data_IF_183455400383
#
_entry.id   IF_183455400383
#
_cell.length_a   1.000
_cell.length_b   1.000
_cell.length_c   1.000
_cell.angle_alpha   90.00
_cell.angle_beta   90.00
_cell.angle_gamma   90.00
#
_symmetry.space_group_name_H-M   'P 1'
#
loop_
_entity.id
_entity.type
_entity.pdbx_description
1 polymer ?
#
# COMPACT_ATOMS: atom_id res chain seq x y z
N UNK A 1 52.53 -30.99 17.18
CA UNK A 1 51.40 -30.57 16.38
C UNK A 1 51.50 -29.28 15.84
N UNK A 2 52.46 -29.74 14.33
CA UNK A 2 52.96 -29.12 13.34
C UNK A 2 51.50 -29.12 12.57
N UNK A 3 50.74 -28.25 12.18
CA UNK A 3 49.56 -27.90 11.39
C UNK A 3 50.54 -26.83 10.27
N UNK A 4 50.89 -27.87 9.22
CA UNK A 4 51.51 -27.34 8.08
C UNK A 4 50.31 -26.95 7.49
N UNK A 5 49.97 -25.27 6.69
CA UNK A 5 49.12 -25.32 6.58
C UNK A 5 49.51 -24.94 4.89
N UNK A 6 48.95 -25.95 4.05
CA UNK A 6 49.33 -26.34 2.62
C UNK A 6 48.87 -25.14 1.94
N UNK A 7 49.21 -23.99 1.70
CA UNK A 7 49.14 -23.08 0.31
C UNK A 7 48.93 -23.61 -0.99
N UNK A 8 47.52 -23.54 -1.48
CA UNK A 8 47.32 -23.91 -2.57
C UNK A 8 47.71 -22.91 -3.69
N UNK A 9 48.17 -22.58 -4.50
CA UNK A 9 48.67 -21.44 -5.46
C UNK A 9 48.50 -21.67 -6.83
N UNK A 10 46.99 -20.85 -6.76
CA UNK A 10 46.26 -21.03 -8.18
C UNK A 10 46.50 -19.62 -9.43
N UNK A 11 46.90 -19.95 -10.73
CA UNK A 11 47.28 -19.18 -11.72
C UNK A 11 45.89 -18.27 -11.87
N UNK A 12 46.21 -17.15 -12.05
CA UNK A 12 44.89 -15.98 -11.89
C UNK A 12 44.49 -16.26 -13.05
N UNK A 13 44.73 -16.40 -14.43
CA UNK A 13 44.73 -16.97 -15.85
C UNK A 13 43.70 -18.16 -15.61
N UNK A 14 44.28 -19.12 -15.30
CA UNK A 14 43.50 -20.13 -15.59
C UNK A 14 42.25 -20.04 -14.41
N UNK A 15 42.47 -19.60 -13.12
CA UNK A 15 40.78 -19.50 -12.43
C UNK A 15 39.92 -18.10 -12.91
N UNK A 16 40.42 -17.27 -13.37
CA UNK A 16 39.41 -16.51 -14.28
C UNK A 16 38.72 -17.17 -15.41
N UNK A 17 39.51 -17.72 -16.76
CA UNK A 17 39.06 -18.88 -17.16
C UNK A 17 37.37 -19.48 -17.28
N UNK A 18 38.17 -20.49 -15.69
CA UNK A 18 37.38 -21.40 -15.74
C UNK A 18 36.20 -20.75 -14.73
N UNK A 19 36.40 -19.78 -13.65
CA UNK A 19 35.20 -19.14 -13.21
C UNK A 19 34.14 -18.55 -14.21
N UNK A 20 34.81 -17.80 -15.13
CA UNK A 20 33.93 -17.23 -16.49
C UNK A 20 33.43 -18.63 -17.57
N UNK A 21 34.14 -19.39 -17.78
CA UNK A 21 33.03 -20.72 -18.29
C UNK A 21 32.38 -21.26 -17.78
N UNK A 22 32.57 -21.33 -16.19
CA UNK A 22 31.26 -22.34 -15.21
C UNK A 22 30.17 -21.11 -14.92
N UNK A 23 30.42 -19.92 -15.23
CA UNK A 23 29.18 -19.00 -15.31
C UNK A 23 28.54 -19.33 -16.15
N UNK A 24 29.38 -18.65 -17.43
CA UNK A 24 28.53 -18.45 -18.68
C UNK A 24 28.23 -19.33 -19.18
N UNK A 25 28.13 -21.19 -18.71
CA UNK A 25 27.85 -22.25 -19.08
C UNK A 25 26.10 -22.46 -17.92
N UNK A 26 26.59 -21.99 -17.47
CA UNK A 26 25.50 -21.69 -15.87
C UNK A 26 24.41 -20.92 -16.33
N UNK A 27 24.36 -20.24 -16.81
CA UNK A 27 23.35 -18.93 -17.40
C UNK A 27 23.16 -19.07 -18.52
N UNK A 28 23.51 -20.07 -19.45
CA UNK A 28 23.31 -20.28 -20.82
C UNK A 28 21.88 -21.28 -20.43
N UNK A 29 22.29 -22.20 -20.09
CA UNK A 29 21.59 -23.67 -19.57
C UNK A 29 20.45 -23.51 -18.57
N UNK A 30 21.05 -22.63 -17.37
CA UNK A 30 20.42 -22.85 -16.00
C UNK A 30 19.38 -21.38 -15.86
N UNK A 31 19.33 -20.68 -16.70
CA UNK A 31 18.79 -19.63 -16.93
C UNK A 31 18.06 -18.33 -18.14
N UNK A 32 18.91 -18.00 -19.25
CA UNK A 32 18.96 -17.49 -20.10
C UNK A 32 17.95 -18.29 -21.06
N UNK A 33 18.15 -19.23 -21.64
CA UNK A 33 17.91 -19.78 -22.35
C UNK A 33 16.10 -20.93 -22.04
N UNK A 34 15.13 -20.81 -23.00
CA UNK A 34 13.94 -21.98 -22.57
C UNK A 34 14.67 -22.91 -23.13
N UNK A 35 13.86 -24.54 -22.64
CA UNK A 35 13.63 -25.35 -23.25
C UNK A 35 12.68 -25.93 -24.59
N UNK A 36 13.49 -26.43 -25.48
CA UNK A 36 12.50 -26.64 -26.69
C UNK A 36 11.17 -27.19 -26.84
N UNK A 37 10.97 -28.48 -25.52
CA UNK A 37 10.01 -29.51 -25.80
C UNK A 37 8.77 -27.94 -24.90
N UNK A 38 9.25 -27.02 -23.59
CA UNK A 38 7.63 -26.81 -23.56
C UNK A 38 7.82 -24.98 -23.63
N UNK A 39 8.81 -24.81 -24.33
CA UNK A 39 8.76 -23.24 -23.90
C UNK A 39 9.64 -22.54 -22.71
N UNK A 40 9.84 -23.12 -21.74
CA UNK A 40 10.15 -22.56 -20.38
C UNK A 40 11.34 -22.37 -20.35
N UNK A 41 11.53 -21.13 -19.74
CA UNK A 41 12.81 -20.81 -18.85
C UNK A 41 12.65 -21.46 -17.88
N UNK A 42 13.59 -21.96 -16.66
CA UNK A 42 13.53 -22.69 -15.39
C UNK A 42 12.31 -21.98 -14.63
N UNK A 43 12.49 -20.26 -14.73
CA UNK A 43 11.77 -19.94 -13.67
C UNK A 43 9.91 -20.23 -13.54
N UNK A 44 9.73 -20.13 -15.23
CA UNK A 44 8.72 -20.48 -15.37
C UNK A 44 8.20 -21.60 -15.09
N UNK A 45 8.71 -22.85 -15.18
CA UNK A 45 8.39 -24.09 -14.82
C UNK A 45 8.08 -24.42 -13.48
N UNK A 46 9.27 -23.70 -12.60
CA UNK A 46 9.42 -23.55 -11.29
C UNK A 46 8.11 -22.78 -10.27
N UNK A 47 7.87 -21.85 -10.86
CA UNK A 47 6.42 -21.10 -10.66
C UNK A 47 5.41 -21.91 -10.52
N UNK A 48 5.08 -22.84 -12.54
CA UNK A 48 3.86 -23.45 -12.17
C UNK A 48 4.29 -24.77 -12.07
N UNK A 49 5.28 -24.87 -11.50
CA UNK A 49 4.84 -26.29 -10.74
C UNK A 49 4.53 -26.27 -9.11
N UNK A 50 5.45 -24.82 -8.60
CA UNK A 50 4.80 -25.07 -7.12
C UNK A 50 3.57 -24.50 -6.81
N UNK A 51 2.65 -23.88 -7.99
CA UNK A 51 1.34 -23.33 -8.46
C UNK A 51 0.38 -24.73 -8.65
N UNK A 52 0.51 -25.52 -9.28
CA UNK A 52 0.49 -26.80 -9.55
C UNK A 52 0.54 -27.96 -8.05
N UNK A 53 1.75 -27.72 -7.48
CA UNK A 53 2.04 -28.65 -5.86
C UNK A 53 1.18 -27.90 -4.95
N UNK A 54 0.26 -26.52 -5.41
CA UNK A 54 -0.09 -25.51 -4.24
C UNK A 54 -1.46 -25.99 -4.49
N UNK A 55 -2.33 -27.14 -5.62
CA UNK A 55 -3.28 -26.87 -5.66
C UNK A 55 -4.09 -25.84 -6.12
N UNK A 56 -3.38 -24.83 -6.84
CA UNK A 56 -3.55 -23.53 -7.44
C UNK A 56 -3.94 -23.57 -8.93
N UNK A 57 -5.02 -24.66 -9.04
CA UNK A 57 -5.72 -24.74 -10.31
C UNK A 57 -6.99 -23.71 -10.37
N UNK A 58 -7.19 -23.38 -11.80
CA UNK A 58 -8.14 -22.37 -12.28
C UNK A 58 -10.05 -22.23 -12.02
N UNK A 59 -10.40 -23.37 -11.16
CA UNK A 59 -11.54 -23.77 -10.52
C UNK A 59 -11.18 -23.51 -9.01
N UNK A 60 -10.36 -23.23 -8.53
CA UNK A 60 -10.11 -22.52 -7.19
C UNK A 60 -9.99 -20.84 -6.75
N UNK A 61 -10.13 -20.60 -5.19
CA UNK A 61 -10.25 -19.69 -5.11
C UNK A 61 -8.51 -18.72 -5.13
N UNK A 62 -8.57 -17.47 -5.58
CA UNK A 62 -7.21 -17.13 -5.65
C UNK A 62 -6.08 -16.82 -4.47
N UNK A 63 -5.26 -17.36 -4.84
CA UNK A 63 -4.33 -17.01 -3.50
C UNK A 63 -2.90 -15.70 -3.60
N UNK A 64 -2.92 -15.20 -2.52
CA UNK A 64 -2.09 -14.57 -2.50
C UNK A 64 -0.49 -14.54 -3.63
N UNK A 65 0.11 -13.72 -4.39
CA UNK A 65 0.84 -13.90 -4.97
C UNK A 65 1.97 -14.35 -4.11
N UNK A 66 2.78 -13.78 -2.26
CA UNK A 66 3.93 -14.24 -2.05
C UNK A 66 3.50 -15.13 -1.75
N UNK A 67 2.39 -16.04 -0.90
CA UNK A 67 2.55 -17.39 -0.90
C UNK A 67 3.59 -18.17 -1.71
N UNK A 68 2.59 -18.06 -3.11
CA UNK A 68 3.36 -18.33 -4.27
C UNK A 68 4.91 -18.13 -4.42
N UNK A 69 5.14 -17.04 -4.49
CA UNK A 69 6.96 -16.69 -4.12
C UNK A 69 7.64 -17.38 -3.26
N UNK A 70 6.45 -17.36 -2.00
CA UNK A 70 7.21 -18.40 -0.88
C UNK A 70 7.41 -19.70 -0.78
N UNK A 71 6.59 -20.43 -1.62
CA UNK A 71 6.55 -21.61 -1.57
C UNK A 71 8.18 -21.97 -2.65
N UNK A 72 7.88 -21.10 -3.91
CA UNK A 72 8.71 -21.67 -5.36
C UNK A 72 9.82 -21.11 -4.54
N UNK A 73 10.34 -20.38 -3.53
CA UNK A 73 11.63 -20.13 -3.35
C UNK A 73 12.18 -20.84 -2.17
N UNK A 74 11.03 -21.30 -1.50
CA UNK A 74 11.52 -22.58 -0.24
C UNK A 74 12.09 -24.02 -0.90
N UNK A 75 11.33 -24.19 -1.87
CA UNK A 75 11.19 -25.68 -2.26
C UNK A 75 12.46 -25.77 -3.83
N UNK A 76 12.16 -25.00 -4.31
CA UNK A 76 12.53 -25.13 -5.67
C UNK A 76 13.33 -23.90 -6.65
N UNK A 77 13.35 -22.62 -6.26
CA UNK A 77 13.93 -21.22 -6.70
C UNK A 77 14.82 -20.85 -5.61
N UNK A 78 15.94 -21.50 -5.19
CA UNK A 78 17.20 -20.95 -4.28
C UNK A 78 17.76 -19.13 -4.91
N UNK A 79 16.94 -18.31 -5.30
CA UNK A 79 17.51 -17.09 -5.67
C UNK A 79 16.36 -15.91 -5.50
N UNK A 80 16.53 -14.85 -5.63
CA UNK A 80 15.92 -13.74 -5.05
C UNK A 80 14.36 -13.48 -5.11
N UNK A 81 13.56 -13.29 -4.29
CA UNK A 81 11.79 -13.23 -4.40
C UNK A 81 11.20 -12.43 -5.34
N UNK A 82 12.08 -11.04 -5.99
CA UNK A 82 11.72 -10.34 -6.77
C UNK A 82 11.69 -11.29 -8.46
N UNK A 83 12.44 -11.88 -8.72
CA UNK A 83 12.56 -12.32 -10.13
C UNK A 83 11.47 -13.43 -9.92
N UNK A 84 10.93 -14.24 -9.28
CA UNK A 84 9.60 -14.98 -9.22
C UNK A 84 8.46 -13.95 -9.28
N UNK A 85 8.53 -12.96 -8.32
CA UNK A 85 7.50 -12.43 -8.23
C UNK A 85 6.84 -11.79 -9.91
N UNK A 86 7.96 -11.30 -10.10
CA UNK A 86 7.90 -10.23 -11.34
C UNK A 86 7.68 -11.35 -13.19
N UNK A 87 8.06 -12.64 -12.61
CA UNK A 87 7.76 -13.68 -13.73
C UNK A 87 6.50 -14.13 -13.50
N UNK A 88 5.81 -14.45 -12.40
CA UNK A 88 4.53 -14.23 -11.71
C UNK A 88 3.47 -13.26 -12.74
N UNK A 89 3.55 -12.15 -12.63
CA UNK A 89 3.34 -10.98 -12.77
C UNK A 89 3.58 -10.64 -14.71
N UNK A 90 4.47 -10.72 -14.67
CA UNK A 90 4.77 -10.98 -16.48
C UNK A 90 3.60 -12.31 -16.96
N UNK A 91 3.79 -13.26 -16.61
CA UNK A 91 2.76 -14.51 -16.79
C UNK A 91 0.86 -13.99 -16.60
N UNK A 92 0.62 -13.31 -16.10
CA UNK A 92 -0.23 -12.54 -16.10
C UNK A 92 -0.97 -11.61 -16.95
N UNK A 93 -0.07 -10.85 -17.27
CA UNK A 93 -0.17 -9.65 -18.46
C UNK A 93 -0.65 -10.18 -19.41
N UNK A 94 -1.90 -9.37 -20.15
CA UNK A 94 -2.36 -9.86 -21.08
C UNK A 94 -1.90 -8.94 -22.28
N UNK A 95 -1.24 -8.10 -22.04
CA UNK A 95 -0.66 -7.00 -22.92
C UNK A 95 0.94 -7.72 -23.21
N UNK A 96 1.42 -8.67 -22.01
CA UNK A 96 2.37 -9.01 -22.50
C UNK A 96 2.61 -10.37 -23.29
N UNK A 97 1.72 -11.04 -23.06
CA UNK A 97 1.78 -12.57 -23.58
C UNK A 97 0.26 -13.12 -24.50
N UNK A 98 0.39 -13.26 -25.99
CA UNK A 98 -0.71 -14.02 -26.70
C UNK A 98 -1.69 -14.57 -25.68
N UNK A 99 -0.68 -15.79 -24.71
CA UNK A 99 -1.77 -16.59 -23.59
C UNK A 99 -1.09 -16.61 -22.34
N UNK A 100 -2.00 -15.79 -21.60
CA UNK A 100 -1.10 -15.62 -20.64
C UNK A 100 -1.60 -17.10 -19.91
N UNK A 101 -0.27 -16.84 -18.79
CA UNK A 101 -0.45 -18.54 -17.90
C UNK A 101 -0.77 -19.04 -16.53
N UNK A 102 -1.19 -17.25 -16.68
CA UNK A 102 -1.33 -17.00 -15.07
C UNK A 102 -3.14 -16.57 -15.00
N UNK A 103 -4.19 -16.47 -14.75
CA UNK A 103 -5.37 -15.63 -14.08
C UNK A 103 -4.73 -14.95 -12.98
N UNK A 104 -4.96 -14.03 -13.00
CA UNK A 104 -4.52 -12.47 -11.78
C UNK A 104 -5.60 -11.94 -11.11
N UNK A 105 -5.94 -11.37 -10.14
CA UNK A 105 -6.28 -10.40 -9.62
C UNK A 105 -6.07 -8.89 -8.95
N UNK A 106 -6.15 -7.94 -9.39
CA UNK A 106 -5.50 -7.02 -9.25
C UNK A 106 -4.34 -5.93 -10.03
N UNK A 107 -3.72 -5.01 -9.90
CA UNK A 107 -2.94 -4.48 -10.77
C UNK A 107 -1.28 -5.08 -10.50
N UNK A 108 -1.37 -5.32 -12.12
CA UNK A 108 -0.40 -6.24 -12.87
C UNK A 108 0.43 -5.34 -13.75
N UNK A 109 0.24 -3.91 -13.58
CA UNK A 109 0.62 -2.74 -14.64
C UNK A 109 -0.14 -2.52 -15.69
N UNK A 110 0.36 -2.20 -16.50
CA UNK A 110 0.27 -0.99 -17.76
C UNK A 110 0.85 -0.94 -18.81
N UNK A 111 0.34 -1.01 -20.20
CA UNK A 111 1.20 -0.50 -21.29
C UNK A 111 1.55 0.56 -21.05
N UNK A 112 1.26 1.75 -20.65
CA UNK A 112 1.65 3.19 -20.10
C UNK A 112 2.90 2.93 -19.60
N UNK A 113 3.32 2.07 -18.83
CA UNK A 113 4.28 1.66 -17.99
C UNK A 113 4.41 2.27 -16.59
N UNK A 114 3.13 1.33 -16.19
CA UNK A 114 3.00 1.52 -14.50
C UNK A 114 3.62 0.39 -13.93
N UNK A 115 4.26 -0.19 -13.12
CA UNK A 115 4.70 -1.00 -12.42
C UNK A 115 3.35 -1.92 -11.83
N UNK A 116 3.27 -3.34 -11.62
CA UNK A 116 2.42 -4.09 -11.13
C UNK A 116 2.88 -3.08 -9.52
N UNK A 117 1.81 -3.91 -8.65
CA UNK A 117 1.49 -3.80 -7.48
C UNK A 117 2.27 -4.47 -6.81
N UNK A 118 3.38 -4.84 -5.57
CA UNK A 118 4.16 -6.09 -5.29
C UNK A 118 3.19 -7.08 -4.82
N UNK A 119 3.82 -8.12 -4.39
CA UNK A 119 3.02 -9.41 -4.30
C UNK A 119 2.74 -9.21 -2.39
N UNK A 120 3.01 -8.06 -2.36
CA UNK A 120 2.69 -7.62 -0.83
C UNK A 120 3.27 -6.41 -0.53
N UNK A 121 1.96 -5.37 0.12
CA UNK A 121 2.21 -3.97 0.15
C UNK A 121 1.67 -3.58 1.40
N UNK A 122 2.13 -3.03 2.36
CA UNK A 122 0.65 -2.80 3.84
C UNK A 122 1.00 -1.74 4.41
N UNK A 123 0.20 -0.83 4.80
CA UNK A 123 0.02 -0.36 5.47
C UNK A 123 -0.25 -0.75 7.46
N UNK A 124 -0.28 -0.06 8.34
CA UNK A 124 -0.93 -0.35 9.82
C UNK A 124 -2.36 -0.26 9.55
N UNK A 125 -2.89 -0.97 10.61
CA UNK A 125 -4.65 -1.01 10.68
C UNK A 125 -5.09 0.50 10.79
N UNK A 126 -4.39 1.34 11.60
CA UNK A 126 -4.86 2.38 11.82
C UNK A 126 -4.91 3.69 10.91
N UNK A 127 -4.23 3.17 9.78
CA UNK A 127 -4.15 4.09 8.71
C UNK A 127 -5.41 4.25 7.46
N UNK A 128 -5.36 5.44 7.82
CA UNK A 128 -6.98 5.97 7.17
C UNK A 128 -7.16 5.99 5.78
N UNK A 129 -8.07 5.42 4.80
CA UNK A 129 -8.54 5.46 3.53
C UNK A 129 -9.44 6.15 3.16
N UNK A 130 -9.32 6.76 2.37
CA UNK A 130 -10.49 7.31 1.69
C UNK A 130 -11.30 6.64 1.06
N UNK A 131 -12.80 6.36 1.50
CA UNK A 131 -14.09 5.35 0.66
C UNK A 131 -15.50 5.90 0.91
N UNK A 132 -15.90 5.53 -0.35
CA UNK A 132 -17.65 5.92 -0.23
C UNK A 132 -18.65 5.94 0.89
N UNK A 133 -17.31 5.37 2.06
CA UNK A 133 -18.39 5.81 3.86
C UNK A 133 -17.32 6.89 4.14
N UNK A 134 -16.54 7.26 3.64
CA UNK A 134 -15.79 8.63 4.60
C UNK A 134 -14.30 8.31 4.58
N UNK A 135 -13.67 8.80 5.53
CA UNK A 135 -12.08 8.28 5.79
C UNK A 135 -12.72 7.20 6.89
N UNK A 136 -11.75 5.79 6.66
CA UNK A 136 -11.57 4.97 7.55
C UNK A 136 -10.27 4.41 8.16
N UNK A 137 -9.99 3.77 9.09
CA UNK A 137 -8.84 2.96 9.50
C UNK A 137 -9.12 2.00 8.51
N UNK A 138 -8.22 1.59 7.85
CA UNK A 138 -8.26 0.20 6.67
C UNK A 138 -8.76 -1.11 7.97
N UNK A 139 -8.06 -1.40 8.94
CA UNK A 139 -8.72 -2.41 9.56
C UNK A 139 -10.00 -2.13 9.63
N UNK A 140 -10.56 -1.23 10.11
CA UNK A 140 -12.40 -1.38 10.36
C UNK A 140 -13.15 -1.66 8.43
N UNK A 141 -12.23 -1.14 7.24
CA UNK A 141 -12.86 -1.52 6.00
C UNK A 141 -13.57 -2.64 5.70
N UNK A 142 -12.49 -3.94 6.88
CA UNK A 142 -13.06 -5.59 6.33
C UNK A 142 -14.32 -5.70 7.76
N UNK A 143 -14.25 -5.48 8.58
CA UNK A 143 -14.65 -6.04 9.59
C UNK A 143 -14.44 -7.52 10.21
N UNK A 144 -13.20 -8.18 10.18
CA UNK A 144 -12.51 -9.14 10.09
C UNK A 144 -12.79 -10.36 8.81
N UNK A 145 -13.61 -10.01 7.66
CA UNK A 145 -13.94 -10.84 6.33
C UNK A 145 -12.57 -10.43 5.45
N UNK A 146 -12.56 -11.61 4.88
CA UNK A 146 -11.72 -10.98 3.20
C UNK A 146 -12.30 -10.73 2.19
N UNK A 147 -13.84 -10.82 2.28
CA UNK A 147 -14.81 -9.83 1.20
C UNK A 147 -15.33 -9.01 1.45
N UNK A 148 -14.89 -8.29 0.55
CA UNK A 148 -15.79 -6.51 1.02
C UNK A 148 -15.86 -6.19 -0.17
N UNK A 149 -16.99 -5.13 -0.19
CA UNK A 149 -17.74 -4.40 -1.07
C UNK A 149 -17.49 -2.94 -0.89
N UNK A 150 -16.60 -1.65 -0.82
CA UNK A 150 -16.03 -1.21 -0.81
C UNK A 150 -15.43 0.13 -2.19
N UNK A 151 -16.10 1.32 -2.33
CA UNK A 151 -15.13 2.19 -3.45
C UNK A 151 -14.50 2.82 -2.81
N UNK A 152 -13.55 2.84 -3.65
CA UNK A 152 -11.90 3.67 -3.22
C UNK A 152 -11.44 4.08 -4.45
N UNK A 153 -10.69 5.67 -4.04
CA UNK A 153 -10.33 5.91 -5.88
C UNK A 153 -9.10 5.73 -5.94
N UNK A 154 -8.72 6.01 -7.14
CA UNK A 154 -7.32 5.00 -7.83
C UNK A 154 -6.75 6.29 -7.92
N UNK A 155 -5.54 6.11 -8.38
CA UNK A 155 -4.52 7.47 -9.20
C UNK A 155 -5.18 8.07 -10.24
N UNK A 156 -6.18 7.45 -11.12
CA UNK A 156 -6.54 8.56 -12.00
C UNK A 156 -7.50 9.46 -11.89
N UNK A 157 -8.23 9.36 -10.48
CA UNK A 157 -9.53 9.69 -10.00
C UNK A 157 -10.76 9.17 -10.57
N UNK A 158 -10.21 7.58 -10.74
CA UNK A 158 -11.56 6.78 -10.74
C UNK A 158 -12.21 5.96 -9.63
N UNK A 159 -12.78 5.79 -9.56
CA UNK A 159 -13.77 5.35 -8.45
C UNK A 159 -13.85 3.66 -8.55
N UNK A 160 -13.09 2.77 -7.78
CA UNK A 160 -13.39 1.35 -7.89
C UNK A 160 -13.99 0.88 -7.02
N UNK A 161 -14.19 -0.77 -7.21
CA UNK A 161 -14.90 -1.31 -6.39
C UNK A 161 -13.62 -2.31 -5.94
N UNK A 162 -13.32 -2.42 -4.36
CA UNK A 162 -12.85 -3.34 -3.33
C UNK A 162 -13.45 -4.21 -3.35
N UNK A 163 -13.09 -5.59 -4.18
CA UNK A 163 -13.69 -6.27 -3.65
C UNK A 163 -13.58 -7.91 -3.00
N UNK A 164 -11.80 -7.22 -2.09
CA UNK A 164 -11.23 -7.97 -1.39
C UNK A 164 -10.06 -7.41 -0.33
N UNK A 165 -10.32 -7.92 0.60
CA UNK A 165 -9.16 -7.31 1.69
C UNK A 165 -8.53 -8.26 2.61
N UNK A 166 -7.05 -7.90 2.73
CA UNK A 166 -6.03 -9.20 2.90
C UNK A 166 -4.89 -8.45 4.15
N UNK A 167 -4.99 -9.42 5.30
CA UNK A 167 -4.27 -9.26 6.78
C UNK A 167 -3.04 -10.01 6.00
N UNK A 168 -1.99 -8.83 5.92
CA UNK A 168 -0.73 -9.81 5.86
C UNK A 168 0.10 -10.38 7.02
N UNK A 169 -0.50 -9.89 8.23
CA UNK A 169 0.58 -10.38 9.36
C UNK A 169 1.47 -8.97 9.84
N UNK A 170 2.42 -9.81 10.33
CA UNK A 170 3.18 -8.95 11.26
C UNK A 170 4.32 -8.68 10.71
N UNK A 171 4.97 -7.53 9.82
CA UNK A 171 5.96 -7.41 9.35
C UNK A 171 6.67 -5.95 9.84
N UNK A 172 8.17 -5.71 9.44
CA UNK A 172 8.82 -4.81 9.39
C UNK A 172 8.01 -3.23 9.00
N UNK A 173 7.75 -2.57 10.00
CA UNK A 173 7.80 -1.67 9.25
C UNK A 173 8.58 0.13 8.93
N UNK A 174 7.99 0.81 8.48
CA UNK A 174 8.59 2.29 8.90
C UNK A 174 7.44 3.52 8.88
N UNK A 175 7.76 4.03 10.54
CA UNK A 175 7.07 5.13 10.25
C UNK A 175 7.40 6.55 9.33
N UNK A 176 6.49 7.28 8.20
CA UNK A 176 7.20 8.08 7.83
C UNK A 176 6.07 9.23 8.41
N UNK A 177 7.08 10.57 8.74
CA UNK A 177 5.73 11.50 9.37
C UNK A 177 6.47 13.11 8.65
N UNK A 178 5.60 13.65 8.36
CA UNK A 178 5.87 14.79 7.10
C UNK A 178 5.97 16.25 8.60
N UNK A 179 6.75 17.51 7.91
CA UNK A 179 6.91 18.76 8.59
C UNK A 179 5.31 18.90 9.27
N UNK A 180 4.46 19.17 8.51
CA UNK A 180 3.05 19.17 9.09
C UNK A 180 2.57 18.25 9.82
N UNK A 181 2.74 17.39 10.46
CA UNK A 181 2.46 16.06 11.58
C UNK A 181 1.85 15.16 10.54
N UNK A 182 1.34 14.79 9.64
CA UNK A 182 0.67 13.36 9.14
C UNK A 182 1.52 12.44 9.21
N UNK A 183 1.23 11.65 9.43
CA UNK A 183 1.93 9.90 9.70
C UNK A 183 1.32 9.05 8.91
N UNK A 184 2.37 8.10 8.50
CA UNK A 184 2.17 7.05 7.73
C UNK A 184 2.85 5.93 8.01
N UNK A 185 2.71 4.87 8.49
CA UNK A 185 3.10 3.60 8.95
C UNK A 185 2.90 2.42 8.09
N UNK A 186 4.08 2.15 7.23
CA UNK A 186 4.25 0.94 6.32
C UNK A 186 5.32 -0.01 6.13
N UNK A 187 5.00 -1.04 5.06
CA UNK A 187 6.40 -1.50 5.05
C UNK A 187 7.28 -1.38 4.08
N UNK A 188 7.80 -1.32 4.23
CA UNK A 188 9.69 -1.06 3.27
C UNK A 188 9.44 -0.66 1.74
N UNK A 189 8.41 -1.54 1.07
CA UNK A 189 8.03 -1.44 0.09
C UNK A 189 6.64 -1.03 -0.52
N UNK A 190 6.28 -0.69 0.56
CA UNK A 190 4.51 -0.01 0.13
C UNK A 190 4.87 0.90 -0.86
N UNK A 191 4.36 1.44 -1.76
CA UNK A 191 4.75 2.75 -2.75
C UNK A 191 4.08 3.95 -2.08
N UNK A 192 4.21 5.23 -1.77
CA UNK A 192 3.69 6.02 -1.32
C UNK A 192 3.90 7.27 -2.60
N UNK A 193 2.57 7.98 -2.79
CA UNK A 193 2.69 9.11 -4.18
C UNK A 193 3.40 10.22 -3.93
N UNK A 194 4.64 10.90 -4.92
CA UNK A 194 5.31 11.90 -4.67
C UNK A 194 4.68 12.83 -5.50
N UNK A 195 4.47 14.21 -5.43
CA UNK A 195 5.10 15.20 -6.02
C UNK A 195 6.35 15.78 -6.31
N UNK A 196 6.76 15.59 -7.82
CA UNK A 196 8.70 16.13 -8.05
C UNK A 196 8.17 17.00 -9.00
N UNK A 197 9.32 17.49 -9.33
CA UNK A 197 9.70 17.96 -10.98
C UNK A 197 10.53 16.80 -11.95
N UNK A 198 10.21 16.78 -13.27
CA UNK A 198 10.54 15.94 -13.83
C UNK A 198 12.16 16.63 -14.75
N UNK A 199 12.72 16.28 -15.75
CA UNK A 199 13.65 16.72 -15.64
C UNK A 199 13.98 17.79 -16.56
N UNK A 200 12.44 18.47 -17.07
CA UNK A 200 11.86 19.61 -17.57
C UNK A 200 11.48 20.49 -16.45
N UNK A 201 11.81 20.64 -15.50
CA UNK A 201 10.63 21.45 -14.16
C UNK A 201 9.35 21.12 -13.96
N UNK A 202 8.22 20.05 -15.07
CA UNK A 202 7.52 20.36 -14.72
C UNK A 202 6.93 19.60 -13.51
N UNK A 203 5.84 19.53 -12.52
CA UNK A 203 5.31 18.89 -11.54
C UNK A 203 4.70 17.56 -12.09
N UNK A 204 5.13 16.64 -11.46
CA UNK A 204 4.91 15.23 -11.94
C UNK A 204 4.52 14.50 -10.89
N UNK A 205 3.54 13.39 -10.70
CA UNK A 205 3.25 12.37 -10.00
C UNK A 205 4.08 11.28 -10.24
N UNK A 206 4.73 10.45 -9.29
CA UNK A 206 5.88 9.63 -9.26
C UNK A 206 5.59 8.32 -7.77
N UNK A 207 5.56 7.41 -7.91
CA UNK A 207 5.66 6.12 -6.90
C UNK A 207 7.15 6.36 -6.02
N UNK A 208 7.17 6.43 -5.40
CA UNK A 208 8.47 6.12 -4.56
C UNK A 208 8.07 5.12 -3.10
N UNK A 209 9.23 4.21 -2.79
CA UNK A 209 8.79 3.06 -2.32
C UNK A 209 9.15 3.71 -0.90
N UNK A 210 8.78 3.44 0.72
CA UNK A 210 8.96 3.89 2.01
C UNK A 210 10.32 3.60 2.28
N UNK A 211 10.95 2.24 1.63
CA UNK A 211 12.26 2.32 2.26
C UNK A 211 12.80 3.52 1.37
N UNK A 212 12.91 4.10 0.36
CA UNK A 212 13.56 4.77 -0.69
C UNK A 212 13.61 6.36 -0.05
N UNK A 213 12.26 6.61 0.82
CA UNK A 213 12.48 8.10 0.94
C UNK A 213 13.25 8.73 2.01
N UNK A 214 13.42 10.20 1.29
CA UNK A 214 14.30 10.74 2.03
C UNK A 214 13.65 11.96 1.85
N UNK A 215 14.83 12.67 3.09
CA UNK A 215 14.17 14.09 3.96
C UNK A 215 14.53 14.90 2.74
N UNK A 216 12.93 15.91 2.70
CA UNK A 216 12.98 16.30 1.51
C UNK A 216 11.70 15.98 0.16
N UNK A 217 11.79 15.21 0.30
CA UNK A 217 10.64 14.63 -0.45
C UNK A 217 9.37 14.91 0.08
N UNK A 218 8.57 15.04 -0.94
CA UNK A 218 7.03 15.91 -0.94
C UNK A 218 5.96 14.45 -1.40
N UNK A 219 5.40 14.62 -0.08
CA UNK A 219 4.40 13.32 -0.71
C UNK A 219 2.72 13.81 -0.57
N UNK A 220 2.03 13.39 -1.69
CA UNK A 220 0.35 13.77 -1.87
C UNK A 220 -0.38 13.36 -0.57
N UNK A 221 -0.76 13.68 0.17
CA UNK A 221 -1.55 13.83 1.48
C UNK A 221 -2.81 13.19 1.07
N UNK A 222 -3.38 14.34 0.13
CA UNK A 222 -4.78 13.93 -0.76
C UNK A 222 -4.93 14.35 -1.69
N UNK A 223 -6.07 13.92 -2.85
CA UNK A 223 -6.57 13.85 -3.78
C UNK A 223 -7.79 14.09 -4.26
N UNK A 224 -8.37 13.58 -2.46
CA UNK A 224 -9.94 12.78 -2.75
C UNK A 224 -10.98 13.82 -3.16
N UNK A 225 -10.43 15.24 -3.98
CA UNK A 225 -12.13 15.91 -4.64
C UNK A 225 -13.15 15.17 -5.49
N UNK A 226 -13.22 13.88 -5.41
CA UNK A 226 -14.32 13.08 -5.81
C UNK A 226 -15.15 12.14 -5.19
N UNK A 227 -14.74 11.57 -4.16
CA UNK A 227 -15.41 10.49 -3.39
C UNK A 227 -15.60 11.18 -2.25
N UNK A 228 -17.20 11.40 -2.46
CA UNK A 228 -17.63 12.01 -0.85
C UNK A 228 -18.25 10.91 -0.27
N UNK A 229 -18.46 10.52 0.60
CA UNK A 229 -19.22 9.60 1.47
C UNK A 229 -21.03 9.36 1.24
N UNK A 230 -21.11 8.63 0.68
CA UNK A 230 -22.62 8.44 -0.15
C UNK A 230 -24.09 8.20 1.01
N UNK A 231 -23.11 7.47 2.12
CA UNK A 231 -23.76 7.24 3.35
C UNK A 231 -23.63 8.25 4.53
N UNK A 232 -24.30 8.95 5.37
CA UNK A 232 -24.02 9.67 6.52
C UNK A 232 -23.27 8.99 7.21
N UNK A 233 -21.77 9.82 7.89
CA UNK A 233 -20.49 9.14 8.40
C UNK A 233 -21.23 9.19 9.86
N UNK A 234 -21.61 8.27 10.54
CA UNK A 234 -21.70 8.11 12.23
C UNK A 234 -20.60 8.73 13.26
N UNK A 235 -21.26 9.89 14.14
CA UNK A 235 -20.10 10.37 14.45
C UNK A 235 -20.22 9.57 16.10
N UNK A 236 -20.70 8.69 16.48
CA UNK A 236 -20.79 8.06 17.55
C UNK A 236 -19.63 7.68 18.08
N UNK A 237 -18.45 7.03 17.21
CA UNK A 237 -17.09 6.46 17.43
C UNK A 237 -16.52 7.96 18.32
N UNK A 238 -16.60 8.86 17.85
CA UNK A 238 -15.68 10.58 18.61
C UNK A 238 -16.31 11.04 20.01
N UNK A 239 -17.43 10.48 20.25
CA UNK A 239 -18.10 10.62 21.74
C UNK A 239 -17.16 10.34 22.49
N UNK A 240 -16.68 11.74 23.30
CA UNK A 240 -15.44 11.90 24.66
C UNK A 240 -16.16 10.60 25.41
N UNK A 241 -15.27 9.60 26.15
CA UNK A 241 -15.25 9.20 26.95
C UNK A 241 -15.00 9.67 28.31
N UNK A 242 -16.31 10.13 28.91
CA UNK A 242 -16.25 10.79 30.20
C UNK A 242 -16.68 9.94 31.19
N UNK A 243 -15.56 9.76 32.13
CA UNK A 243 -15.67 9.20 34.19
C UNK A 243 -17.51 8.87 34.05
N UNK A 244 -18.12 8.20 34.64
CA UNK A 244 -19.04 8.70 35.38
C UNK A 244 -19.13 9.33 36.55
N UNK A 245 -18.21 9.38 37.33
CA UNK A 245 -17.80 10.42 38.55
C UNK A 245 -17.77 11.49 37.99
N UNK A 246 -17.64 12.09 36.67
CA UNK A 246 -17.26 13.01 35.98
C UNK A 246 -18.48 14.43 36.32
N UNK A 247 -17.95 15.26 36.15
CA UNK A 247 -18.58 16.35 36.86
C UNK A 247 -19.08 17.60 35.63
N UNK A 248 -18.29 17.02 34.49
CA UNK A 248 -18.55 17.22 33.21
C UNK A 248 -20.17 17.46 32.45
N UNK A 249 -20.54 18.45 32.02
CA UNK A 249 -21.92 18.79 31.85
C UNK A 249 -21.96 18.43 30.07
N UNK A 250 -22.62 16.65 30.38
CA UNK A 250 -23.07 16.47 28.75
C UNK A 250 -24.03 16.60 28.40
N UNK A 251 -23.61 17.12 27.02
CA UNK A 251 -24.50 17.56 25.84
C UNK A 251 -24.87 16.53 25.36
N UNK A 252 -26.45 16.27 24.63
CA UNK A 252 -26.45 15.34 24.03
C UNK A 252 -25.49 16.13 21.99
N UNK A 253 -25.06 14.76 21.89
CA UNK A 253 -23.90 15.24 20.39
C UNK A 253 -25.10 14.37 19.39
N UNK A 254 -24.60 15.49 18.20
CA UNK A 254 -25.04 14.69 17.15
C UNK A 254 -24.73 13.64 16.78
N UNK A 255 -25.55 12.13 16.31
CA UNK A 255 -25.09 10.80 15.93
C UNK A 255 -23.83 10.77 13.88
N UNK A 256 -24.68 11.90 13.52
CA UNK A 256 -24.16 12.43 12.22
C UNK A 256 -23.79 13.61 11.99
N UNK A 257 -23.34 14.17 10.57
CA UNK A 257 -23.07 15.44 10.39
C UNK A 257 -24.27 16.53 10.11
N UNK A 258 -24.27 17.43 11.04
CA UNK A 258 -25.90 17.98 10.33
C UNK A 258 -24.83 19.76 10.36
N UNK A 259 -25.62 20.37 9.35
CA UNK A 259 -26.14 21.71 9.52
C UNK A 259 -24.99 22.86 10.59
N UNK A 260 -25.65 22.62 11.77
CA UNK A 260 -25.21 23.02 12.60
C UNK A 260 -23.78 22.62 13.35
N UNK A 261 -23.57 21.71 13.30
CA UNK A 261 -22.13 20.95 13.29
C UNK A 261 -21.10 21.53 12.32
N UNK A 262 -21.50 21.15 11.22
CA UNK A 262 -20.93 21.33 10.40
C UNK A 262 -19.98 22.96 9.74
N UNK A 263 -21.05 23.83 10.06
CA UNK A 263 -21.32 25.49 10.56
C UNK A 263 -19.50 25.40 12.44
N UNK A 264 -20.30 24.82 13.01
CA UNK A 264 -19.43 25.14 14.07
C UNK A 264 -17.91 24.52 14.17
N UNK A 265 -17.86 23.50 13.45
CA UNK A 265 -16.72 23.02 12.84
C UNK A 265 -15.87 24.07 12.20
N UNK A 266 -16.38 24.53 11.06
CA UNK A 266 -15.77 25.34 10.23
C UNK A 266 -15.84 26.65 10.89
N UNK A 267 -16.56 27.08 11.68
CA UNK A 267 -16.36 28.11 12.43
C UNK A 267 -14.76 28.40 13.28
N UNK A 268 -14.69 27.05 13.75
CA UNK A 268 -13.76 26.60 14.76
C UNK A 268 -11.99 26.58 14.14
N UNK A 269 -12.43 25.75 12.86
CA UNK A 269 -10.97 25.59 12.49
C UNK A 269 -10.71 26.45 11.62
N UNK A 270 -11.25 27.36 11.14
CA UNK A 270 -11.11 28.73 10.22
C UNK A 270 -10.24 30.00 11.12
N UNK A 271 -11.11 30.29 11.88
CA UNK A 271 -10.70 31.35 13.18
C UNK A 271 -10.81 31.62 14.45
N UNK A 272 -11.06 29.89 15.12
CA UNK A 272 -11.60 29.71 16.24
C UNK A 272 -10.49 29.77 17.57
N UNK A 273 -10.27 30.32 18.48
CA UNK A 273 -9.68 29.41 19.48
C UNK A 273 -10.39 28.85 20.74
N UNK A 274 -10.12 28.03 20.93
CA UNK A 274 -10.71 26.66 22.32
C UNK A 274 -9.62 27.48 23.16
N UNK A 275 -10.57 27.93 24.77
CA UNK A 275 -9.94 28.25 26.01
C UNK A 275 -10.38 27.12 26.86
N UNK A 276 -9.83 26.99 28.21
CA UNK A 276 -10.41 26.65 28.75
C UNK A 276 -11.98 26.43 29.33
N UNK A 277 -12.27 27.96 29.68
CA UNK A 277 -13.48 28.59 29.67
C UNK A 277 -14.34 29.83 28.30
N UNK A 278 -13.40 29.49 27.53
CA UNK A 278 -14.36 30.26 26.05
C UNK A 278 -13.58 30.07 24.67
N UNK A 279 -14.60 29.96 23.99
CA UNK A 279 -14.44 30.33 22.51
C UNK A 279 -13.85 31.52 22.03
N UNK A 280 -12.88 31.59 21.71
CA UNK A 280 -12.51 33.37 20.81
C UNK A 280 -12.67 33.08 19.70
N UNK A 281 -12.79 34.29 18.95
CA UNK A 281 -13.15 33.83 17.07
C UNK A 281 -11.95 35.52 16.45
N UNK A 282 -10.79 35.30 15.79
CA UNK A 282 -10.18 36.13 15.46
C UNK A 282 -10.96 37.21 14.12
N UNK A 283 -11.88 38.67 14.45
CA UNK A 283 -12.80 39.20 13.76
C UNK A 283 -13.55 39.43 13.26
N UNK A 284 -14.91 38.63 13.62
CA UNK A 284 -16.14 38.82 13.12
C UNK A 284 -17.23 39.55 13.63
N UNK A 285 -18.10 40.00 13.16
CA UNK A 285 -19.22 41.04 13.54
C UNK A 285 -20.26 40.22 14.52
N UNK A 286 -21.09 40.46 14.90
CA UNK A 286 -21.58 39.86 16.28
C UNK A 286 -22.79 38.69 15.76
N UNK A 287 -23.58 39.33 14.83
CA UNK A 287 -24.34 38.51 13.84
C UNK A 287 -23.69 37.12 14.17
N UNK A 288 -22.02 36.62 13.48
CA UNK A 288 -22.05 35.66 13.24
C UNK A 288 -21.84 34.59 14.54
N UNK A 289 -20.95 35.52 15.76
CA UNK A 289 -21.60 35.01 17.10
C UNK A 289 -23.14 34.72 17.47
N UNK A 290 -23.51 35.41 17.46
CA UNK A 290 -25.15 35.00 17.68
C UNK A 290 -25.48 33.38 17.33
N UNK A 291 -24.87 33.87 15.31
CA UNK A 291 -24.90 32.14 15.03
C UNK A 291 -23.88 31.01 15.40
N UNK A 292 -22.89 31.07 16.35
CA UNK A 292 -22.20 30.11 16.21
C UNK A 292 -22.92 29.64 17.92
N UNK A 293 -23.61 30.77 18.66
CA UNK A 293 -24.53 30.49 19.98
C UNK A 293 -25.66 29.77 19.85
N UNK A 294 -26.15 29.95 18.30
CA UNK A 294 -27.74 29.09 17.97
C UNK A 294 -27.30 28.28 17.26
N UNK A 295 -26.13 27.24 16.79
CA UNK A 295 -25.96 26.60 16.51
C UNK A 295 -25.02 25.09 17.90
N UNK A 296 -25.02 25.94 18.73
CA UNK A 296 -24.47 25.61 19.36
C UNK A 296 -25.56 24.86 20.37
N UNK A 297 -26.41 25.47 20.64
CA UNK A 297 -27.72 25.28 21.44
C UNK A 297 -28.77 24.57 20.58
N UNK A 298 -28.74 24.14 19.23
CA UNK A 298 -29.44 23.05 19.04
C UNK A 298 -28.84 21.71 18.79
#
# INVERSE_FOLDING_TARGET
>A
METTTERNYINIEDEMRRSYLDYAMSVIIGRALPDVRDGFKPVHRRVLWAMHELGNTYNKPYKKSARIVGDTIGKYHPHGDTAVYDTIVRMAQTFSMRYPLIDGQGNFGSVDGDSAAAMRYCVTGGTLVVTDQGLLPIAKVSAGSEDIKVRVLSNGGEVNTASKWWDSGVHPVRRVRTRHGFEVTATGNHPLLMFRADAEGKPVFAWKLVSQLEHGDVLVVDRSEKLWPEAAVSLKEFYPSLDEASRTVRHPLPEMLTEDLAFLLGALTAEGTVQEHRVEFCNNRGDFADEFIAAWGR
#
